data_IF_564376305607
#
_entry.id   IF_564376305607
#
_cell.length_a   1.000
_cell.length_b   1.000
_cell.length_c   1.000
_cell.angle_alpha   90.00
_cell.angle_beta   90.00
_cell.angle_gamma   90.00
#
_symmetry.space_group_name_H-M   'P 1'
#
loop_
_entity.id
_entity.type
_entity.pdbx_description
1 polymer ?
#
# COMPACT_ATOMS: atom_id res chain seq x y z
N UNK A 1 -49.55 -66.06 -8.70
CA UNK A 1 -49.49 -66.45 -7.11
C UNK A 1 -48.86 -65.31 -6.30
N UNK A 2 -49.45 -64.32 -6.09
CA UNK A 2 -50.68 -64.18 -5.03
C UNK A 2 -50.10 -63.84 -3.29
N UNK A 3 -49.85 -62.97 -3.22
CA UNK A 3 -50.15 -61.85 -1.87
C UNK A 3 -49.30 -62.37 -0.53
N UNK A 4 -49.57 -61.68 0.60
CA UNK A 4 -49.89 -60.33 1.36
C UNK A 4 -49.06 -60.02 2.46
N UNK A 5 -48.41 -58.94 3.05
CA UNK A 5 -48.56 -57.90 3.79
C UNK A 5 -48.81 -58.15 4.74
N UNK A 6 -48.32 -58.39 5.99
CA UNK A 6 -48.82 -57.00 7.64
C UNK A 6 -47.59 -56.66 8.77
N UNK A 7 -47.53 -55.97 9.14
CA UNK A 7 -48.40 -55.12 9.59
C UNK A 7 -47.69 -54.14 10.74
N UNK A 8 -47.08 -53.01 11.25
CA UNK A 8 -46.17 -52.63 11.82
C UNK A 8 -46.62 -52.45 13.63
N UNK A 9 -45.77 -52.33 14.47
CA UNK A 9 -46.56 -51.62 15.71
C UNK A 9 -47.64 -50.96 16.07
N UNK A 10 -47.89 -50.86 16.50
CA UNK A 10 -49.27 -50.15 16.54
C UNK A 10 -49.78 -49.21 17.76
N UNK A 11 -50.82 -48.15 17.99
CA UNK A 11 -51.32 -46.91 18.10
C UNK A 11 -50.81 -47.02 20.08
N UNK A 12 -50.95 -48.23 20.24
CA UNK A 12 -50.84 -48.45 21.71
C UNK A 12 -49.19 -48.43 22.35
N UNK A 13 -48.21 -48.54 21.44
CA UNK A 13 -46.58 -48.17 22.25
C UNK A 13 -46.37 -46.66 22.07
N UNK A 14 -46.80 -45.80 21.66
CA UNK A 14 -46.75 -44.70 21.67
C UNK A 14 -46.85 -43.67 22.94
N UNK A 15 -47.68 -44.73 24.13
CA UNK A 15 -48.30 -43.88 25.14
C UNK A 15 -47.44 -44.02 26.55
N UNK A 16 -46.24 -44.79 26.43
CA UNK A 16 -46.24 -44.31 27.89
C UNK A 16 -44.29 -44.24 27.91
N UNK A 17 -43.92 -42.99 26.91
CA UNK A 17 -42.71 -42.63 27.60
C UNK A 17 -42.76 -40.66 27.46
N UNK A 18 -43.79 -40.47 28.35
CA UNK A 18 -44.13 -39.37 28.57
C UNK A 18 -43.87 -38.86 29.86
N UNK A 19 -42.96 -38.15 30.17
CA UNK A 19 -42.89 -36.98 31.51
C UNK A 19 -41.63 -37.21 32.18
N UNK A 20 -40.56 -36.69 31.18
CA UNK A 20 -39.10 -36.41 31.90
C UNK A 20 -38.04 -35.67 31.20
N UNK A 21 -38.72 -34.31 30.79
CA UNK A 21 -37.04 -33.27 30.77
C UNK A 21 -37.71 -32.18 29.71
N UNK A 22 -38.55 -31.59 30.49
CA UNK A 22 -39.35 -29.64 29.88
C UNK A 22 -38.48 -29.08 30.92
N UNK A 23 -36.79 -28.24 30.22
CA UNK A 23 -36.07 -27.78 31.23
C UNK A 23 -34.89 -27.55 30.66
N UNK A 24 -34.80 -27.99 29.69
CA UNK A 24 -33.33 -27.31 29.08
C UNK A 24 -33.42 -25.48 29.27
N UNK A 25 -33.81 -24.78 29.85
CA UNK A 25 -33.18 -23.22 30.41
C UNK A 25 -32.59 -23.07 28.68
N UNK A 26 -34.06 -21.67 28.12
CA UNK A 26 -33.33 -20.90 27.22
C UNK A 26 -32.51 -20.03 27.74
N UNK A 27 -31.40 -20.21 28.03
CA UNK A 27 -30.15 -18.83 28.69
C UNK A 27 -30.34 -18.13 27.08
N UNK A 28 -30.55 -17.23 27.70
CA UNK A 28 -30.48 -15.96 26.45
C UNK A 28 -29.00 -16.30 25.54
N UNK A 29 -29.02 -16.71 24.02
CA UNK A 29 -27.41 -16.85 24.21
C UNK A 29 -27.22 -14.89 24.30
N UNK A 30 -26.24 -14.84 25.17
CA UNK A 30 -25.62 -13.78 24.71
C UNK A 30 -25.09 -13.50 23.47
N UNK A 31 -25.18 -12.73 22.50
CA UNK A 31 -24.90 -12.50 21.70
C UNK A 31 -23.81 -11.54 21.86
N UNK A 32 -22.30 -11.94 22.26
CA UNK A 32 -21.02 -11.35 22.59
C UNK A 32 -21.44 -10.38 21.55
N UNK A 33 -21.07 -9.06 21.83
CA UNK A 33 -21.29 -7.62 20.40
C UNK A 33 -20.03 -8.64 19.87
N UNK A 34 -20.04 -8.72 18.81
CA UNK A 34 -18.94 -9.35 17.51
C UNK A 34 -18.02 -7.55 17.77
N UNK A 35 -16.84 -7.69 18.42
CA UNK A 35 -16.27 -6.68 18.33
C UNK A 35 -16.02 -5.79 16.87
N UNK A 36 -16.95 -4.97 16.79
CA UNK A 36 -16.78 -4.59 15.10
C UNK A 36 -15.21 -4.51 14.04
N UNK A 37 -14.70 -5.10 13.23
CA UNK A 37 -13.33 -5.58 12.42
C UNK A 37 -13.62 -4.37 11.55
N UNK A 38 -12.68 -3.61 11.33
CA UNK A 38 -12.22 -3.08 10.16
C UNK A 38 -10.98 -3.18 9.73
N UNK A 39 -11.29 -3.97 8.22
CA UNK A 39 -10.26 -4.48 7.70
C UNK A 39 -9.84 -3.30 6.35
N UNK A 40 -8.72 -2.92 6.61
CA UNK A 40 -7.60 -1.49 5.61
C UNK A 40 -6.45 -2.17 4.91
N UNK A 41 -6.98 -2.33 4.13
CA UNK A 41 -5.92 -2.93 2.68
C UNK A 41 -5.00 -1.65 2.71
N UNK A 42 -3.61 -1.71 2.37
CA UNK A 42 -2.72 -1.15 1.71
C UNK A 42 -1.66 -1.45 1.28
N UNK A 43 -0.62 -0.23 1.43
CA UNK A 43 0.60 -0.74 1.15
C UNK A 43 1.58 -1.24 2.00
N UNK A 44 2.29 -2.57 1.63
CA UNK A 44 2.84 -2.86 2.72
C UNK A 44 3.46 -2.48 3.52
N UNK A 45 4.26 -1.66 3.15
CA UNK A 45 5.29 -0.60 4.08
C UNK A 45 5.10 0.23 5.24
N UNK A 46 3.58 0.08 5.01
CA UNK A 46 2.71 0.84 5.75
C UNK A 46 2.78 0.10 7.16
N UNK A 47 2.31 -0.77 7.30
CA UNK A 47 2.20 -1.50 8.18
C UNK A 47 3.10 -1.41 9.97
N UNK A 48 3.99 -0.93 10.21
CA UNK A 48 4.26 -0.43 11.18
C UNK A 48 3.83 0.77 11.51
N UNK A 49 3.40 1.20 11.08
CA UNK A 49 2.89 2.90 10.88
C UNK A 49 1.38 2.43 11.22
N UNK A 50 0.63 1.72 10.02
CA UNK A 50 -0.95 1.33 10.88
C UNK A 50 -1.07 0.33 12.32
N UNK A 51 -0.23 -0.50 12.70
CA UNK A 51 0.21 -1.13 13.30
C UNK A 51 0.54 -0.87 14.95
N UNK A 52 1.78 -0.02 14.61
CA UNK A 52 2.18 1.13 15.91
C UNK A 52 1.46 2.49 16.31
N UNK A 53 1.00 2.89 15.21
CA UNK A 53 0.25 4.32 15.65
C UNK A 53 -1.28 4.00 14.98
N UNK A 54 -1.36 3.96 14.05
CA UNK A 54 -3.16 4.33 14.04
C UNK A 54 -4.14 2.84 14.25
N UNK A 55 -3.86 1.49 14.30
CA UNK A 55 -4.83 0.99 14.83
C UNK A 55 -4.38 0.93 16.44
N UNK A 56 -3.83 1.29 17.03
CA UNK A 56 -4.00 1.26 18.72
C UNK A 56 -4.60 2.95 19.02
N UNK A 57 -4.68 3.50 18.42
CA UNK A 57 -4.88 4.65 18.64
C UNK A 57 -6.83 4.56 18.37
N UNK A 58 -6.91 4.00 17.23
CA UNK A 58 -8.37 4.11 16.65
C UNK A 58 -9.33 2.90 17.16
N UNK A 59 -9.02 2.00 17.83
CA UNK A 59 -9.67 0.90 18.44
C UNK A 59 -9.58 1.30 19.76
N UNK A 60 -8.94 2.19 19.97
CA UNK A 60 -8.86 2.52 21.76
C UNK A 60 -10.30 3.78 22.07
N UNK A 61 -10.09 4.30 20.83
CA UNK A 61 -11.17 5.64 21.02
C UNK A 61 -12.67 4.45 20.69
N UNK A 62 -12.57 3.56 19.94
CA UNK A 62 -14.18 3.15 18.60
C UNK A 62 -14.47 1.66 19.09
N UNK A 63 -13.53 1.59 20.00
CA UNK A 63 -13.92 -0.01 20.57
C UNK A 63 -14.03 -1.29 19.50
N UNK A 64 -13.24 -1.01 18.40
CA UNK A 64 -13.41 -1.97 17.23
C UNK A 64 -12.00 -2.71 17.07
N UNK A 65 -11.66 -3.35 16.25
CA UNK A 65 -10.71 -4.16 15.68
C UNK A 65 -9.95 -3.58 14.43
N UNK A 66 -8.82 -3.30 14.14
CA UNK A 66 -8.62 -2.65 13.33
C UNK A 66 -7.45 -4.14 12.37
N UNK A 67 -7.93 -4.59 11.20
CA UNK A 67 -7.30 -5.58 10.35
C UNK A 67 -6.35 -4.57 9.29
N UNK A 68 -4.62 -5.11 9.55
CA UNK A 68 -4.21 -4.18 8.05
C UNK A 68 -4.27 -5.55 7.17
N UNK A 69 -4.41 -5.36 5.87
CA UNK A 69 -3.80 -6.30 4.67
C UNK A 69 -2.63 -5.33 4.19
N UNK A 70 -1.49 -5.27 4.29
CA UNK A 70 -0.22 -4.47 3.82
C UNK A 70 0.00 -5.76 2.63
N UNK A 71 0.06 -5.07 1.13
CA UNK A 71 0.27 -5.70 0.11
C UNK A 71 0.78 -4.63 -1.05
N UNK A 72 -0.11 -4.61 -2.41
CA UNK A 72 0.48 -3.89 -3.35
C UNK A 72 -1.18 -3.29 -3.70
N UNK A 73 -1.06 -1.67 -4.18
CA UNK A 73 -2.62 -1.23 -4.77
C UNK A 73 -3.17 -2.06 -5.64
N UNK A 74 -2.50 -2.83 -6.93
CA UNK A 74 -3.27 -3.72 -7.86
C UNK A 74 -3.69 -4.71 -6.86
N UNK A 75 -3.10 -5.58 -6.19
CA UNK A 75 -3.19 -6.55 -5.43
C UNK A 75 -4.81 -5.94 -4.74
N UNK A 76 -4.74 -5.27 -3.91
CA UNK A 76 -5.82 -4.73 -3.18
C UNK A 76 -7.32 -4.41 -4.49
N UNK A 77 -7.15 -3.96 -5.57
CA UNK A 77 -8.55 -3.96 -6.29
C UNK A 77 -8.49 -4.95 -6.51
N UNK A 78 -7.47 -5.97 -7.32
CA UNK A 78 -7.93 -7.55 -7.42
C UNK A 78 -8.99 -8.18 -6.35
N UNK A 79 -8.70 -7.97 -5.41
CA UNK A 79 -9.63 -7.72 -4.15
C UNK A 79 -10.75 -7.71 -3.96
N UNK A 80 -10.61 -6.62 -4.04
CA UNK A 80 -12.28 -5.82 -4.33
C UNK A 80 -13.25 -5.95 -5.31
N UNK A 81 -12.57 -6.58 -6.44
CA UNK A 81 -13.28 -6.66 -7.60
C UNK A 81 -13.37 -8.61 -7.52
N UNK A 82 -12.66 -9.09 -7.37
CA UNK A 82 -13.42 -10.72 -6.93
C UNK A 82 -14.58 -10.65 -5.43
N UNK A 83 -14.45 -9.51 -4.81
CA UNK A 83 -15.39 -9.57 -3.84
C UNK A 83 -16.48 -8.72 -3.78
N UNK A 84 -17.01 -8.17 -5.02
CA UNK A 84 -18.12 -7.46 -5.91
C UNK A 84 -18.76 -7.87 -5.04
N UNK A 85 -20.01 -7.22 -4.41
CA UNK A 85 -20.94 -7.62 -3.82
C UNK A 85 -21.01 -7.90 -2.21
N UNK A 86 -20.07 -8.53 -1.96
CA UNK A 86 -19.51 -9.18 -0.79
C UNK A 86 -18.47 -8.51 -0.37
N UNK A 87 -18.16 -7.15 -0.25
CA UNK A 87 -16.73 -6.25 0.16
C UNK A 87 -16.41 -6.65 1.76
N UNK A 88 -15.06 -7.10 1.62
CA UNK A 88 -15.09 -7.20 3.62
C UNK A 88 -13.66 -6.00 3.57
N UNK A 89 -13.28 -5.62 2.58
CA UNK A 89 -12.04 -4.30 2.73
C UNK A 89 -12.90 -3.32 3.30
N UNK A 90 -12.92 -2.51 4.26
CA UNK A 90 -14.08 -1.49 4.99
C UNK A 90 -13.51 0.01 4.41
N UNK A 91 -11.73 -0.40 4.11
CA UNK A 91 -11.03 0.82 4.02
C UNK A 91 -9.90 0.20 3.08
N UNK A 92 -9.36 1.42 1.80
CA UNK A 92 -8.03 0.93 1.27
C UNK A 92 -7.46 1.75 0.88
N UNK A 93 -5.96 2.17 0.72
CA UNK A 93 -4.99 3.07 0.84
C UNK A 93 -4.47 2.57 -0.45
N UNK A 94 -4.11 3.27 -1.73
CA UNK A 94 -3.85 2.56 -3.09
C UNK A 94 -3.46 3.88 -3.79
N UNK A 95 -2.72 3.73 -4.55
CA UNK A 95 -1.84 4.77 -5.26
C UNK A 95 -2.86 5.56 -6.38
N UNK A 96 -3.18 6.91 -6.54
CA UNK A 96 -3.91 7.52 -7.29
C UNK A 96 -4.66 6.40 -9.18
N UNK A 97 -3.59 6.26 -9.58
CA UNK A 97 -3.63 5.44 -11.02
C UNK A 97 -4.72 4.56 -10.64
N UNK A 98 -4.27 3.93 -9.47
CA UNK A 98 -5.61 2.50 -9.37
C UNK A 98 -6.41 3.02 -8.80
N UNK A 99 -7.10 3.94 -7.74
CA UNK A 99 -7.77 4.71 -7.85
C UNK A 99 -9.16 4.69 -8.69
N UNK A 100 -8.29 5.45 -10.11
CA UNK A 100 -8.99 5.85 -11.28
C UNK A 100 -9.85 4.75 -11.48
N UNK A 101 -9.07 3.16 -11.31
CA UNK A 101 -9.28 2.37 -11.73
C UNK A 101 -10.51 1.46 -11.45
N UNK A 102 -10.33 1.77 -9.58
CA UNK A 102 -11.46 1.19 -8.74
C UNK A 102 -12.96 2.05 -9.15
N UNK A 103 -12.75 3.29 -9.12
CA UNK A 103 -13.78 4.38 -9.47
C UNK A 103 -14.50 3.98 -10.72
N UNK A 104 -13.50 3.91 -11.97
CA UNK A 104 -14.28 3.23 -13.00
C UNK A 104 -15.54 1.87 -13.04
N UNK A 105 -14.89 1.13 -11.69
CA UNK A 105 -15.63 -0.55 -11.90
C UNK A 105 -17.02 -0.31 -10.72
N UNK A 106 -16.94 1.33 -10.35
CA UNK A 106 -17.51 1.45 -9.21
C UNK A 106 -17.59 0.43 -7.63
N UNK A 107 -16.30 0.71 -7.60
CA UNK A 107 -15.58 -0.01 -6.21
C UNK A 107 -15.46 0.85 -5.17
N UNK A 108 -15.77 1.95 -5.19
CA UNK A 108 -15.41 3.19 -4.17
C UNK A 108 -16.51 3.48 -3.95
N UNK A 109 -16.61 3.84 -2.42
CA UNK A 109 -18.18 5.01 -1.59
C UNK A 109 -17.33 6.79 -1.66
N UNK A 110 -18.67 7.63 -2.44
CA UNK A 110 -17.77 8.89 -2.10
C UNK A 110 -18.24 9.75 -0.59
N UNK A 111 -16.54 9.79 -0.24
CA UNK A 111 -16.32 10.89 0.74
C UNK A 111 -17.34 11.97 0.78
N UNK A 112 -17.90 12.86 1.63
CA UNK A 112 -18.63 13.90 1.77
C UNK A 112 -18.05 14.57 2.96
N UNK A 113 -18.07 15.73 3.06
CA UNK A 113 -17.90 16.44 4.54
C UNK A 113 -18.43 15.95 5.39
N UNK A 114 -19.99 15.83 5.41
CA UNK A 114 -20.98 15.18 6.76
C UNK A 114 -20.20 14.08 6.49
N UNK A 115 -19.80 13.20 6.32
CA UNK A 115 -19.69 11.41 6.38
C UNK A 115 -17.98 11.78 7.30
N UNK A 116 -17.58 12.87 6.56
CA UNK A 116 -15.87 12.93 6.64
C UNK A 116 -15.66 14.52 6.78
N UNK A 117 -15.64 15.17 8.17
CA UNK A 117 -15.52 16.51 8.65
C UNK A 117 -13.75 17.11 7.88
N UNK A 118 -12.69 16.02 7.86
CA UNK A 118 -11.97 16.51 8.15
C UNK A 118 -11.37 17.15 6.78
N UNK A 119 -12.10 16.34 5.43
CA UNK A 119 -12.36 16.65 3.97
C UNK A 119 -11.86 18.33 3.74
N UNK A 120 -12.46 18.78 4.88
CA UNK A 120 -12.52 20.61 4.76
C UNK A 120 -11.56 21.19 5.02
N UNK A 121 -10.45 20.14 5.81
CA UNK A 121 -9.53 20.70 6.23
C UNK A 121 -8.02 20.14 5.43
N UNK A 122 -8.55 19.72 4.41
CA UNK A 122 -7.73 19.36 2.92
C UNK A 122 -6.81 20.25 2.37
N UNK A 123 -5.67 20.06 2.10
CA UNK A 123 -5.02 21.21 0.40
C UNK A 123 -6.29 21.45 -0.49
N UNK A 124 -5.79 22.64 -0.97
CA UNK A 124 -6.23 22.41 -2.53
C UNK A 124 -5.89 21.10 -3.38
N UNK A 125 -6.87 20.49 -4.12
CA UNK A 125 -6.57 19.28 -4.97
C UNK A 125 -5.95 17.57 -4.12
N UNK A 126 -6.09 17.52 -3.19
CA UNK A 126 -6.06 16.40 -2.33
C UNK A 126 -7.21 14.98 -2.39
N UNK A 127 -8.41 16.19 -2.89
CA UNK A 127 -9.77 15.49 -3.04
C UNK A 127 -10.09 15.16 -4.38
N UNK A 128 -10.36 14.31 -4.76
CA UNK A 128 -10.41 13.58 -5.91
C UNK A 128 -11.89 13.52 -6.70
N UNK A 129 -12.22 13.45 -7.86
CA UNK A 129 -13.28 12.84 -8.85
C UNK A 129 -14.39 13.01 -7.37
N UNK A 130 -14.67 14.51 -7.16
CA UNK A 130 -16.08 14.18 -6.59
C UNK A 130 -16.21 13.55 -4.97
N UNK A 131 -14.96 13.47 -4.30
CA UNK A 131 -15.02 12.81 -2.94
C UNK A 131 -14.37 11.34 -3.13
N UNK A 132 -14.12 10.63 -4.41
CA UNK A 132 -13.95 9.05 -4.38
C UNK A 132 -12.88 8.62 -4.21
N UNK A 133 -11.95 9.52 -3.66
CA UNK A 133 -10.51 9.83 -2.50
C UNK A 133 -10.48 10.88 -2.08
N UNK A 134 -9.33 10.83 -1.31
CA UNK A 134 -8.83 11.72 -0.63
C UNK A 134 -7.22 11.56 -0.46
N UNK A 135 -6.01 12.05 -0.71
CA UNK A 135 -5.33 12.21 -0.53
C UNK A 135 -5.01 12.35 0.99
N UNK A 136 -3.81 11.32 1.54
CA UNK A 136 -3.87 11.51 3.22
C UNK A 136 -2.40 11.22 3.45
N UNK A 137 -1.69 11.17 2.18
CA UNK A 137 -0.06 11.61 1.70
C UNK A 137 0.35 11.90 0.85
N UNK A 138 1.48 12.72 0.75
CA UNK A 138 2.14 12.98 -0.19
C UNK A 138 3.79 13.19 -0.01
N UNK A 139 4.24 11.73 0.01
CA UNK A 139 5.44 11.56 -0.10
C UNK A 139 5.64 12.16 -1.53
N UNK A 140 7.43 11.84 -1.82
CA UNK A 140 8.20 12.87 -3.01
C UNK A 140 9.37 11.58 -3.06
N UNK A 141 9.59 11.81 -4.52
CA UNK A 141 10.55 10.92 -5.07
C UNK A 141 12.03 11.58 -5.07
N UNK A 142 13.10 11.35 -4.38
CA UNK A 142 14.50 12.02 -4.02
C UNK A 142 15.87 10.94 -4.15
N UNK A 143 16.77 11.25 -4.04
CA UNK A 143 17.98 10.50 -4.36
C UNK A 143 18.32 10.18 -2.84
N UNK A 144 18.35 9.29 -1.67
CA UNK A 144 18.52 8.61 -0.52
C UNK A 144 19.78 8.57 -0.53
N UNK A 145 21.01 9.22 0.09
CA UNK A 145 22.31 8.96 0.09
C UNK A 145 23.41 8.57 0.91
N UNK A 146 24.54 7.27 1.49
CA UNK A 146 25.40 7.31 2.76
C UNK A 146 25.77 8.97 3.44
N UNK A 147 25.77 9.19 4.04
CA UNK A 147 25.94 10.96 4.04
C UNK A 147 27.44 10.73 4.68
N UNK A 148 27.90 9.11 5.34
CA UNK A 148 29.13 9.37 5.76
C UNK A 148 30.09 8.60 4.95
N UNK A 149 29.59 8.15 3.69
CA UNK A 149 30.23 7.81 2.87
C UNK A 149 30.58 8.83 1.75
N UNK A 150 29.63 9.64 1.65
CA UNK A 150 29.46 10.66 0.76
C UNK A 150 29.33 12.06 1.28
N UNK A 151 30.36 12.99 1.43
CA UNK A 151 30.93 14.12 2.13
C UNK A 151 30.41 15.57 1.28
N UNK A 152 29.94 15.21 -0.15
CA UNK A 152 29.18 15.82 -0.98
C UNK A 152 27.97 15.11 -1.58
N UNK A 153 26.76 16.15 -1.12
CA UNK A 153 25.25 15.55 -1.75
C UNK A 153 25.29 15.34 -2.93
N UNK A 154 24.46 14.38 -3.75
CA UNK A 154 24.03 14.30 -4.86
C UNK A 154 23.18 15.50 -5.53
N UNK A 155 23.33 16.42 -6.66
CA UNK A 155 22.66 17.42 -6.79
C UNK A 155 21.85 17.45 -7.87
N UNK A 156 21.90 15.95 -8.85
CA UNK A 156 21.26 15.83 -9.89
C UNK A 156 20.85 14.04 -9.95
N UNK A 157 19.56 13.86 -10.76
CA UNK A 157 19.43 12.91 -11.02
C UNK A 157 20.53 12.02 -11.68
N UNK A 158 21.14 12.74 -12.34
CA UNK A 158 22.60 12.50 -13.62
C UNK A 158 23.47 12.17 -12.96
N UNK A 159 23.60 11.95 -11.38
CA UNK A 159 24.77 11.78 -10.40
C UNK A 159 24.96 10.62 -10.44
N UNK A 160 23.40 9.15 -10.21
CA UNK A 160 23.10 8.15 -10.53
C UNK A 160 24.29 7.30 -11.78
N UNK A 161 24.86 8.29 -13.04
CA UNK A 161 25.01 7.29 -13.99
C UNK A 161 26.76 7.95 -14.17
N UNK A 162 27.05 8.42 -12.99
CA UNK A 162 28.37 9.14 -13.00
C UNK A 162 29.50 7.76 -13.08
N UNK A 163 30.57 7.41 -13.35
CA UNK A 163 31.25 6.12 -13.61
C UNK A 163 32.00 6.20 -12.10
N UNK A 164 32.45 7.12 -11.37
CA UNK A 164 32.54 7.31 -10.19
C UNK A 164 32.33 6.39 -8.92
N UNK A 165 30.94 6.23 -9.61
CA UNK A 165 29.76 5.49 -8.48
C UNK A 165 29.71 3.67 -8.89
N UNK A 166 30.61 3.53 -9.78
CA UNK A 166 30.48 2.02 -10.24
C UNK A 166 30.47 1.22 -9.35
N UNK A 167 29.12 -0.13 -9.69
CA UNK A 167 28.70 -0.68 -8.77
C UNK A 167 27.97 -0.29 -7.22
N UNK A 168 27.91 1.33 -7.28
CA UNK A 168 27.16 1.54 -6.24
C UNK A 168 26.01 2.15 -5.73
N UNK A 169 25.53 2.00 -7.16
CA UNK A 169 23.82 2.71 -7.18
C UNK A 169 22.38 1.30 -6.96
N UNK A 170 21.69 1.95 -6.14
CA UNK A 170 20.76 1.09 -5.94
C UNK A 170 19.28 1.96 -6.76
N UNK A 171 18.68 0.72 -7.36
CA UNK A 171 17.47 1.57 -7.99
C UNK A 171 16.05 -0.10 -7.68
N UNK A 172 14.96 1.26 -7.81
CA UNK A 172 13.60 0.46 -7.61
C UNK A 172 13.35 -0.76 -8.94
N UNK A 173 12.78 -2.03 -8.81
CA UNK A 173 12.22 -2.11 -9.81
C UNK A 173 11.11 -1.88 -10.17
N UNK A 174 10.89 -1.95 -11.52
CA UNK A 174 9.22 -1.50 -12.34
C UNK A 174 8.08 -2.23 -11.43
N UNK A 175 8.38 -2.96 -10.61
CA UNK A 175 7.20 -3.74 -10.10
C UNK A 175 6.71 -2.86 -8.51
N UNK A 176 7.74 -1.83 -8.06
CA UNK A 176 7.56 -0.96 -7.24
C UNK A 176 7.21 0.49 -7.45
N UNK A 177 6.30 1.50 -6.73
CA UNK A 177 5.43 2.21 -7.44
C UNK A 177 6.24 3.33 -7.69
N UNK A 178 7.67 3.26 -7.49
CA UNK A 178 8.68 4.25 -7.89
C UNK A 178 9.37 4.20 -8.73
N UNK A 179 9.55 2.85 -9.16
CA UNK A 179 9.77 2.33 -10.65
C UNK A 179 9.53 2.83 -12.14
N UNK A 180 8.35 3.65 -12.02
CA UNK A 180 7.71 4.22 -13.18
C UNK A 180 8.42 5.21 -13.29
N UNK A 181 8.46 6.40 -11.74
CA UNK A 181 8.99 7.48 -11.96
C UNK A 181 10.54 7.28 -12.68
N UNK A 182 10.91 6.35 -11.84
CA UNK A 182 12.93 6.23 -12.69
C UNK A 182 12.75 6.17 -14.10
N UNK A 183 11.97 5.30 -14.87
CA UNK A 183 11.53 5.66 -16.28
C UNK A 183 11.37 7.11 -17.20
N UNK A 184 10.92 7.22 -16.08
CA UNK A 184 10.38 9.24 -16.36
C UNK A 184 11.80 9.89 -16.36
N UNK A 185 12.41 9.85 -15.17
CA UNK A 185 13.41 10.46 -14.81
C UNK A 185 14.54 10.11 -16.01
N UNK A 186 14.80 8.72 -15.83
CA UNK A 186 15.84 8.39 -17.15
C UNK A 186 15.72 9.23 -18.83
N UNK A 187 14.41 8.97 -18.53
CA UNK A 187 13.59 9.63 -20.20
C UNK A 187 13.99 11.10 -20.23
N UNK A 188 13.72 11.80 -19.54
CA UNK A 188 13.72 13.55 -19.35
C UNK A 188 15.35 13.75 -19.49
N UNK A 189 16.37 12.91 -18.53
CA UNK A 189 17.69 13.10 -18.89
C UNK A 189 18.02 12.53 -20.14
N UNK A 190 17.66 11.63 -20.66
CA UNK A 190 18.44 11.17 -22.22
C UNK A 190 17.93 12.30 -23.06
N UNK A 191 16.67 13.14 -22.91
CA UNK A 191 16.27 14.11 -24.14
C UNK A 191 16.62 15.45 -23.93
N UNK A 192 17.37 15.57 -22.53
CA UNK A 192 17.55 16.41 -21.92
C UNK A 192 16.05 17.90 -21.13
N UNK A 193 15.35 17.10 -21.53
CA UNK A 193 13.89 17.89 -21.09
C UNK A 193 13.22 17.98 -19.81
N UNK A 194 12.65 18.94 -19.41
CA UNK A 194 11.97 18.93 -18.03
C UNK A 194 11.27 17.52 -17.65
N UNK A 195 11.45 16.96 -16.32
CA UNK A 195 10.84 15.60 -15.83
C UNK A 195 8.97 15.33 -16.69
N UNK A 196 8.14 16.75 -16.54
CA UNK A 196 6.77 16.54 -17.33
C UNK A 196 7.10 16.30 -18.74
N UNK A 197 8.01 16.53 -19.45
CA UNK A 197 8.12 16.32 -21.11
C UNK A 197 8.45 14.75 -21.15
N UNK A 198 9.62 14.18 -20.15
CA UNK A 198 10.17 12.67 -20.05
C UNK A 198 9.10 11.88 -20.39
N UNK A 199 7.70 11.60 -19.96
CA UNK A 199 7.29 11.10 -19.07
C UNK A 199 6.33 10.04 -20.71
N UNK A 200 6.83 11.22 -21.75
CA UNK A 200 5.72 10.96 -23.47
C UNK A 200 6.70 9.84 -23.61
N UNK A 201 8.33 9.50 -23.33
CA UNK A 201 9.10 8.73 -24.10
C UNK A 201 10.20 7.62 -22.75
N UNK A 202 8.61 6.52 -22.63
CA UNK A 202 9.40 5.27 -22.07
C UNK A 202 10.35 4.59 -22.24
N UNK A 203 10.63 4.71 -23.80
CA UNK A 203 11.72 4.09 -24.35
C UNK A 203 13.06 4.21 -24.48
N UNK A 204 12.99 5.81 -24.60
CA UNK A 204 14.34 6.86 -24.02
C UNK A 204 14.35 6.30 -22.71
N UNK A 205 13.95 6.32 -21.77
CA UNK A 205 13.80 5.73 -20.60
C UNK A 205 14.61 4.40 -20.30
N UNK A 206 14.16 3.41 -20.68
CA UNK A 206 14.73 2.01 -20.79
C UNK A 206 16.34 2.29 -21.31
N UNK A 207 16.24 2.70 -22.89
CA UNK A 207 17.85 2.99 -23.55
C UNK A 207 18.88 3.62 -22.12
N UNK A 208 18.19 4.72 -21.60
CA UNK A 208 18.94 5.81 -20.72
C UNK A 208 19.50 4.96 -19.45
N UNK A 209 18.45 4.02 -19.03
CA UNK A 209 19.00 2.99 -17.35
C UNK A 209 19.47 1.73 -17.80
N UNK A 210 19.75 1.38 -19.16
CA UNK A 210 20.41 0.60 -20.12
C UNK A 210 22.15 0.81 -19.65
N UNK A 211 22.33 2.21 -19.72
CA UNK A 211 23.73 2.98 -19.49
C UNK A 211 23.92 3.32 -17.80
N UNK A 212 23.04 2.70 -16.99
CA UNK A 212 23.59 2.65 -15.62
C UNK A 212 23.80 1.13 -15.28
N UNK A 213 24.13 0.39 -15.93
CA UNK A 213 24.41 -1.15 -15.63
C UNK A 213 25.87 -1.29 -14.58
N UNK A 214 27.31 -0.45 -15.31
CA UNK A 214 28.23 -0.37 -14.91
C UNK A 214 28.13 0.13 -13.31
N UNK A 215 27.29 0.98 -13.18
CA UNK A 215 26.85 1.24 -11.52
C UNK A 215 26.07 0.62 -10.62
N UNK A 216 25.18 -0.12 -11.50
CA UNK A 216 24.24 -0.66 -10.27
C UNK A 216 25.12 -2.11 -9.64
N UNK A 217 24.83 -2.06 -7.98
CA UNK A 217 24.94 -2.45 -7.10
C UNK A 217 23.46 -4.07 -7.18
N UNK A 218 22.40 -3.28 -7.10
CA UNK A 218 20.78 -3.93 -7.30
C UNK A 218 20.35 -3.38 -7.63
N UNK A 219 18.73 -4.10 -8.32
CA UNK A 219 17.57 -3.35 -8.55
C UNK A 219 16.65 -4.35 -7.15
N UNK A 220 16.22 -3.16 -6.08
CA UNK A 220 15.24 -3.95 -5.55
C UNK A 220 13.92 -4.11 -5.75
N UNK A 221 13.48 -5.18 -4.96
CA UNK A 221 11.86 -5.42 -4.79
C UNK A 221 11.55 -5.42 -3.89
N UNK A 222 12.03 -5.61 -2.49
CA UNK A 222 12.39 -5.19 -1.11
C UNK A 222 13.13 -3.76 -0.43
N UNK A 223 12.15 -2.98 -0.29
CA UNK A 223 12.77 -1.61 0.15
C UNK A 223 13.43 -1.11 1.75
N UNK A 224 13.44 -2.28 2.29
CA UNK A 224 14.14 -2.65 3.77
C UNK A 224 15.76 -3.35 3.91
N UNK A 225 15.52 -4.31 2.18
CA UNK A 225 17.05 -4.45 2.23
C UNK A 225 17.75 -3.48 1.44
N UNK A 226 17.49 -2.38 0.45
CA UNK A 226 18.10 -1.42 -0.16
C UNK A 226 18.55 -0.55 0.80
N UNK A 227 17.47 0.05 1.84
CA UNK A 227 18.22 0.66 2.97
C UNK A 227 19.32 0.18 3.87
N UNK A 228 19.28 -1.37 4.20
CA UNK A 228 20.56 -1.90 4.45
C UNK A 228 21.50 -1.84 3.99
N UNK A 229 21.89 -1.84 2.61
CA UNK A 229 22.72 -1.78 1.90
C UNK A 229 23.03 -0.08 1.45
N UNK A 230 22.31 0.79 1.82
CA UNK A 230 22.56 2.09 1.99
C UNK A 230 23.73 2.83 3.00
N UNK A 231 22.69 1.92 4.31
CA UNK A 231 23.09 2.27 5.81
C UNK A 231 24.48 1.57 6.15
N UNK A 232 24.92 0.39 5.49
CA UNK A 232 26.01 -0.38 5.33
C UNK A 232 27.49 0.41 4.78
N UNK A 233 26.86 1.36 3.72
CA UNK A 233 27.88 1.67 3.16
C UNK A 233 28.22 1.10 1.78
N UNK A 234 27.80 -0.10 1.61
CA UNK A 234 27.57 -0.93 0.21
C UNK A 234 27.10 -0.30 -0.76
N UNK A 235 25.57 0.47 -0.59
CA UNK A 235 24.91 1.50 -1.74
C UNK A 235 25.61 2.67 -0.91
N UNK A 236 25.71 3.50 -2.11
CA UNK A 236 26.40 4.85 -2.29
C UNK A 236 25.03 5.98 -2.15
N UNK A 237 23.95 5.31 -3.01
CA UNK A 237 22.52 6.02 -3.23
C UNK A 237 21.89 5.39 -4.04
N UNK A 238 20.54 5.68 -3.32
CA UNK A 238 19.36 4.80 -3.59
C UNK A 238 18.57 5.83 -4.69
N UNK A 239 18.10 5.70 -6.03
CA UNK A 239 17.53 6.62 -7.06
C UNK A 239 16.91 6.13 -7.55
N UNK A 240 15.18 6.45 -7.84
CA UNK A 240 14.20 7.15 -6.51
C UNK A 240 14.17 6.35 -5.52
N UNK A 241 14.66 7.45 -4.44
CA UNK A 241 14.35 6.76 -2.90
C UNK A 241 12.92 7.42 -2.47
N UNK A 242 11.98 6.91 -1.70
CA UNK A 242 10.74 7.88 -1.34
C UNK A 242 10.96 8.50 -0.03
N UNK A 243 10.24 9.62 -0.01
CA UNK A 243 10.45 10.52 1.03
C UNK A 243 10.18 10.02 2.27
N UNK A 244 8.90 9.07 2.59
CA UNK A 244 8.19 8.40 3.71
C UNK A 244 9.48 7.68 4.84
N UNK A 245 9.94 6.63 3.40
CA UNK A 245 11.37 5.56 4.07
C UNK A 245 12.66 6.63 4.51
N UNK A 246 12.65 6.97 3.42
CA UNK A 246 14.44 7.97 3.75
C UNK A 246 14.27 9.17 5.00
N UNK A 247 13.64 9.62 5.23
CA UNK A 247 13.15 10.25 6.08
C UNK A 247 12.69 9.80 7.83
N UNK A 248 11.95 8.72 7.77
CA UNK A 248 11.76 7.50 8.79
C UNK A 248 13.41 7.00 9.18
N UNK A 249 13.61 6.68 8.59
CA UNK A 249 15.03 6.10 8.87
C UNK A 249 16.25 6.94 9.11
N UNK A 250 16.37 8.09 8.65
CA UNK A 250 17.04 9.47 9.12
C UNK A 250 16.86 9.76 10.58
N UNK A 251 15.33 9.68 10.80
CA UNK A 251 15.07 9.96 11.88
C UNK A 251 15.43 8.92 13.08
N UNK A 252 15.33 7.66 12.62
CA UNK A 252 15.98 6.70 13.50
C UNK A 252 17.62 6.49 13.71
N UNK A 253 18.32 7.83 13.21
CA UNK A 253 19.70 7.93 13.76
C UNK A 253 20.22 7.24 12.10
N UNK A 254 19.76 6.70 11.01
CA UNK A 254 20.55 6.38 9.96
C UNK A 254 21.82 7.05 9.63
N UNK A 255 22.65 6.84 8.79
CA UNK A 255 23.99 7.03 7.95
C UNK A 255 23.30 7.53 6.85
N UNK A 256 22.28 8.45 6.29
CA UNK A 256 21.73 8.87 5.56
C UNK A 256 21.40 10.19 5.39
N UNK A 257 21.07 10.54 4.13
CA UNK A 257 20.03 11.73 4.06
C UNK A 257 19.58 11.41 3.06
N UNK A 258 18.21 12.49 2.51
CA UNK A 258 17.48 12.47 1.16
C UNK A 258 17.55 13.73 0.73
N UNK A 259 17.93 14.30 -0.68
CA UNK A 259 18.09 15.17 -1.20
C UNK A 259 17.16 15.40 -2.76
N UNK A 260 16.24 16.60 -2.93
CA UNK A 260 15.73 16.93 -4.26
C UNK A 260 17.01 17.16 -4.82
N UNK A 261 16.65 16.58 -6.21
CA UNK A 261 17.66 17.15 -7.12
C UNK A 261 16.67 18.12 -8.11
N UNK A 262 17.74 18.69 -8.73
CA UNK A 262 17.41 20.33 -9.02
C UNK A 262 16.55 20.15 -10.52
N UNK A 263 16.71 19.10 -11.06
CA UNK A 263 15.86 19.02 -12.21
C UNK A 263 13.91 18.88 -11.56
N UNK A 264 13.97 19.02 -10.41
CA UNK A 264 12.18 18.48 -9.54
C UNK A 264 12.68 16.95 -9.01
N UNK A 265 11.20 16.41 -8.98
CA UNK A 265 11.02 15.79 -7.71
C UNK A 265 9.76 14.63 -8.35
N UNK A 266 9.24 13.40 -8.41
CA UNK A 266 8.07 12.93 -8.30
C UNK A 266 7.06 13.45 -7.03
N UNK A 267 6.01 13.94 -6.91
CA UNK A 267 5.15 13.73 -5.82
C UNK A 267 4.35 12.51 -6.25
N UNK A 268 4.29 11.49 -4.94
CA UNK A 268 3.65 9.84 -4.81
C UNK A 268 2.41 10.44 -3.97
N UNK A 269 1.40 10.96 -4.36
CA UNK A 269 0.29 10.75 -3.76
C UNK A 269 -0.24 9.72 -3.66
N UNK A 270 -1.11 9.18 -2.20
CA UNK A 270 -1.72 8.04 -1.57
C UNK A 270 -3.07 8.46 -1.63
N UNK A 271 -3.69 7.66 -2.24
CA UNK A 271 -5.06 7.84 -1.69
C UNK A 271 -5.57 6.84 -0.71
N UNK A 272 -6.92 7.38 0.25
CA UNK A 272 -7.88 6.79 0.78
C UNK A 272 -9.38 6.82 0.41
#
# INVERSE_FOLDING_TARGET
MAQQIKGGPGRRDVLKLGLGAAGVLMAPAVLRAQTAELVVGGAASHKPWVESIVAPAFEKKYKCKVLFEGTKSLVNLEKMQKNKGAQYMSVVQMDDPVMILAVKEGLLEPLTVAKVPNLADLVAGAVHMDGMWANYLQPWLGIAYNKTEMTTPPTSWADLFEAKYKGRIVIPSPQNTEGLPLIFIAAALAAGVPLEAGQKDAEAGFRKLATLKPNLLTIYTQMPQAYNLLEQGEALMIGPAMSSYASERKAAGAPIDLVAPKEGVFAMPSGI
#
